data_IF_797577044877
#
_entry.id   IF_797577044877
#
_cell.length_a   1.000
_cell.length_b   1.000
_cell.length_c   1.000
_cell.angle_alpha   90.00
_cell.angle_beta   90.00
_cell.angle_gamma   90.00
#
_symmetry.space_group_name_H-M   'P 1'
#
loop_
_entity.id
_entity.type
_entity.pdbx_description
1 polymer ?
#
# COMPACT_ATOMS: atom_id res chain seq x y z
N UNK A 1 5.77 -10.70 -3.18
CA UNK A 1 6.75 -9.42 -3.65
C UNK A 1 7.83 -10.02 -4.68
N UNK A 2 7.91 -8.90 -5.79
CA UNK A 2 9.47 -9.60 -6.43
C UNK A 2 10.55 -9.29 -6.00
N UNK A 3 11.44 -9.69 -6.03
CA UNK A 3 13.04 -8.72 -6.25
C UNK A 3 13.59 -8.30 -6.88
N UNK A 4 13.44 -6.91 -6.92
CA UNK A 4 14.12 -6.00 -8.12
C UNK A 4 15.80 -6.42 -7.93
N UNK A 5 16.25 -7.00 -7.34
CA UNK A 5 17.90 -7.17 -7.77
C UNK A 5 17.98 -8.37 -8.53
N UNK A 6 17.03 -9.78 -8.22
CA UNK A 6 17.10 -11.00 -8.85
C UNK A 6 15.73 -11.37 -9.44
N UNK A 7 15.09 -10.62 -9.54
CA UNK A 7 13.67 -11.25 -10.33
C UNK A 7 12.87 -12.25 -9.12
N UNK A 8 13.27 -12.85 -8.56
CA UNK A 8 12.68 -13.71 -7.55
C UNK A 8 11.65 -13.69 -7.21
N UNK A 9 10.67 -14.01 -7.24
CA UNK A 9 9.05 -14.34 -6.26
C UNK A 9 9.37 -14.77 -4.90
N UNK A 10 9.22 -13.58 -3.85
CA UNK A 10 9.04 -13.78 -1.93
C UNK A 10 7.67 -13.49 -1.69
N UNK A 11 7.44 -13.90 -0.46
CA UNK A 11 6.10 -13.70 0.13
C UNK A 11 6.18 -11.86 0.48
N UNK A 12 4.82 -11.85 0.63
CA UNK A 12 5.00 -9.86 0.91
C UNK A 12 5.19 -9.76 1.74
N UNK A 13 5.70 -10.22 3.29
CA UNK A 13 6.34 -10.13 4.13
C UNK A 13 8.00 -10.42 4.32
N UNK A 14 8.00 -10.63 3.31
CA UNK A 14 9.91 -11.50 3.64
C UNK A 14 10.63 -9.88 3.44
N UNK A 15 11.41 -9.62 4.46
CA UNK A 15 12.37 -8.76 4.84
C UNK A 15 13.05 -8.96 3.66
N UNK A 16 13.91 -9.95 3.44
CA UNK A 16 14.93 -10.33 2.42
C UNK A 16 14.44 -11.55 1.46
N UNK A 17 15.48 -11.14 0.14
CA UNK A 17 15.30 -12.21 -0.95
C UNK A 17 15.73 -13.65 -0.47
N UNK A 18 14.56 -14.78 -0.69
CA UNK A 18 15.17 -16.22 -0.63
C UNK A 18 16.58 -16.45 -0.99
N UNK A 19 16.30 -16.01 -2.42
CA UNK A 19 17.75 -16.47 -3.62
C UNK A 19 19.05 -15.51 -3.26
N UNK A 20 18.86 -14.56 -2.71
CA UNK A 20 19.80 -13.78 -3.03
C UNK A 20 20.30 -12.65 -1.70
N UNK A 21 19.66 -12.78 -0.89
CA UNK A 21 20.26 -12.18 0.10
C UNK A 21 19.64 -10.61 0.34
N UNK A 22 19.07 -9.93 -0.59
CA UNK A 22 18.81 -8.63 -1.06
C UNK A 22 17.42 -8.13 -0.02
N UNK A 23 17.57 -6.87 0.14
CA UNK A 23 16.58 -6.82 1.49
C UNK A 23 15.64 -6.22 0.61
N UNK A 24 13.97 -6.43 0.72
CA UNK A 24 13.17 -6.40 0.24
C UNK A 24 12.43 -5.44 0.71
N UNK A 25 11.95 -5.55 2.08
CA UNK A 25 11.21 -3.97 2.85
C UNK A 25 11.89 -2.85 2.57
N UNK A 26 10.48 -2.41 1.92
CA UNK A 26 10.89 -1.17 1.16
C UNK A 26 10.55 -0.20 2.41
N UNK A 27 12.07 0.47 3.00
CA UNK A 27 12.02 1.52 3.83
C UNK A 27 11.10 2.86 2.78
N UNK A 28 10.35 3.46 4.41
CA UNK A 28 10.04 4.64 3.41
C UNK A 28 10.98 5.39 3.86
N UNK A 29 11.92 6.20 3.09
CA UNK A 29 12.87 7.30 3.08
C UNK A 29 12.60 8.90 3.35
N UNK A 30 12.24 9.32 4.35
CA UNK A 30 12.09 10.69 4.66
C UNK A 30 12.79 11.19 3.64
N UNK A 31 11.81 12.51 2.90
CA UNK A 31 12.73 13.26 2.15
C UNK A 31 12.99 14.42 2.84
N UNK A 32 12.25 14.83 4.09
CA UNK A 32 12.82 15.67 4.75
C UNK A 32 14.52 15.98 5.20
N UNK A 33 14.19 14.60 5.91
CA UNK A 33 15.63 14.36 6.82
C UNK A 33 16.29 13.26 6.58
N UNK A 34 16.08 11.87 5.45
CA UNK A 34 16.60 10.98 5.26
C UNK A 34 16.58 9.64 6.39
N UNK A 35 16.16 9.46 6.93
CA UNK A 35 15.47 8.68 7.98
C UNK A 35 14.61 7.54 7.74
N UNK A 36 15.27 6.56 7.57
CA UNK A 36 14.52 4.96 6.86
C UNK A 36 13.60 4.70 7.96
N UNK A 37 12.07 4.85 7.54
CA UNK A 37 10.82 4.46 8.55
C UNK A 37 10.27 2.88 7.89
N UNK A 38 9.28 2.17 8.36
CA UNK A 38 8.81 1.27 8.56
C UNK A 38 7.69 1.78 7.19
N UNK A 39 7.33 0.72 6.23
CA UNK A 39 6.72 0.66 4.90
C UNK A 39 5.22 1.71 5.19
N UNK A 40 4.36 0.97 6.75
CA UNK A 40 3.24 1.63 7.57
C UNK A 40 3.39 2.60 7.83
N UNK A 41 4.91 3.66 8.43
CA UNK A 41 4.47 4.56 9.22
C UNK A 41 4.32 5.62 7.95
N UNK A 42 3.37 6.51 8.93
CA UNK A 42 2.58 7.82 8.41
C UNK A 42 3.51 9.26 8.62
N UNK A 43 3.89 8.84 9.74
CA UNK A 43 4.51 9.77 10.01
C UNK A 43 6.18 9.82 10.46
N UNK A 44 7.41 10.67 9.84
CA UNK A 44 8.66 10.07 10.21
C UNK A 44 9.36 9.69 11.58
N UNK A 45 9.58 9.04 12.03
CA UNK A 45 9.89 8.46 13.40
C UNK A 45 11.24 9.78 13.96
N UNK A 46 11.93 10.28 12.99
CA UNK A 46 13.28 11.18 13.16
C UNK A 46 13.13 12.42 13.10
N UNK A 47 11.99 12.98 12.29
CA UNK A 47 11.61 14.64 12.13
C UNK A 47 9.77 14.57 12.40
N UNK A 48 9.38 13.84 12.72
CA UNK A 48 7.68 14.02 12.86
C UNK A 48 7.33 14.45 11.45
N UNK A 49 7.92 14.98 10.34
CA UNK A 49 7.07 14.76 9.05
C UNK A 49 6.13 13.92 8.67
N UNK A 50 5.05 14.23 7.79
CA UNK A 50 4.29 13.21 7.31
C UNK A 50 4.73 12.71 6.16
N UNK A 51 4.64 10.89 6.08
CA UNK A 51 5.17 10.46 5.05
C UNK A 51 3.95 10.62 3.94
N UNK A 52 4.54 10.04 2.77
CA UNK A 52 3.94 9.80 1.68
C UNK A 52 3.73 8.49 1.95
N UNK A 53 3.11 8.12 2.66
CA UNK A 53 2.57 6.14 2.62
C UNK A 53 1.73 6.35 1.00
N UNK A 54 2.49 5.10 0.72
CA UNK A 54 1.79 4.78 -0.99
C UNK A 54 0.88 3.72 -0.68
N UNK A 55 0.16 3.18 0.69
CA UNK A 55 -1.16 3.11 0.90
C UNK A 55 -1.91 4.46 0.67
N UNK A 56 -2.39 4.65 -0.94
CA UNK A 56 -2.90 6.07 -1.12
C UNK A 56 -4.37 5.08 -0.44
N UNK A 57 -4.81 6.41 0.75
CA UNK A 57 -6.32 5.50 0.96
C UNK A 57 -7.19 5.78 -0.25
N UNK A 58 -7.34 4.88 -0.74
CA UNK A 58 -8.27 4.66 -2.23
C UNK A 58 -9.62 4.44 -1.30
N UNK A 59 -10.24 5.95 -1.97
CA UNK A 59 -11.19 6.59 -1.85
C UNK A 59 -12.40 5.44 -2.24
N UNK A 60 -13.03 4.70 -0.60
CA UNK A 60 -13.89 3.83 -0.74
C UNK A 60 -15.01 4.21 -1.93
N UNK A 61 -15.60 3.56 -2.71
CA UNK A 61 -16.64 4.03 -3.93
C UNK A 61 -17.87 3.80 -2.77
N UNK A 62 -18.77 4.48 -2.55
CA UNK A 62 -19.84 4.36 -1.60
C UNK A 62 -21.22 4.08 -2.68
N UNK A 63 -21.43 2.81 -2.54
CA UNK A 63 -23.24 2.82 -3.27
C UNK A 63 -23.92 3.73 -2.89
N UNK A 64 -24.43 4.11 -3.92
CA UNK A 64 -25.90 5.06 -4.04
C UNK A 64 -27.11 4.68 -3.37
N UNK A 65 -27.43 3.31 -4.00
CA UNK A 65 -28.63 2.54 -3.85
C UNK A 65 -28.45 1.86 -2.55
N UNK A 66 -27.64 1.68 -1.66
CA UNK A 66 -27.27 0.62 -0.37
C UNK A 66 -26.42 1.19 0.62
N UNK A 67 -25.84 2.49 0.26
CA UNK A 67 -24.76 3.04 1.18
C UNK A 67 -23.53 2.18 1.69
N UNK A 68 -23.08 1.11 0.93
CA UNK A 68 -22.29 -0.30 1.59
C UNK A 68 -21.23 0.72 0.49
N UNK A 69 -20.46 0.53 1.45
CA UNK A 69 -18.62 0.94 0.89
C UNK A 69 -17.73 0.25 -0.17
N UNK A 70 -17.72 0.22 -1.28
CA UNK A 70 -16.62 -1.03 -1.59
C UNK A 70 -15.10 -0.30 -2.86
N UNK A 71 -14.17 -1.18 -2.60
CA UNK A 71 -13.00 -1.03 -3.06
C UNK A 71 -13.17 -0.21 -4.84
N UNK A 72 -11.74 0.20 -4.51
CA UNK A 72 -12.14 1.15 -5.79
C UNK A 72 -11.59 -0.06 -7.23
N UNK A 73 -12.14 0.06 -8.60
CA UNK A 73 -11.71 -0.73 -9.41
C UNK A 73 -13.08 -2.15 -9.53
N UNK A 74 -14.15 -2.05 -8.36
CA UNK A 74 -15.37 -2.61 -8.51
C UNK A 74 -16.32 -1.93 -9.24
N UNK A 75 -16.90 -2.78 -10.35
CA UNK A 75 -17.95 -2.08 -11.00
C UNK A 75 -19.40 -2.34 -10.56
N UNK A 76 -19.25 -3.38 -9.73
CA UNK A 76 -21.40 -3.68 -8.78
C UNK A 76 -20.57 -3.91 -7.69
N UNK A 77 -21.78 -3.18 -6.96
CA UNK A 77 -21.80 -3.33 -5.31
C UNK A 77 -22.27 -4.86 -5.13
N UNK A 78 -20.69 -5.03 -4.20
CA UNK A 78 -20.84 -6.52 -3.50
C UNK A 78 -21.87 -6.68 -2.76
N UNK A 79 -22.49 -5.80 -1.98
CA UNK A 79 -23.95 -6.23 -1.41
C UNK A 79 -24.93 -5.76 -1.63
N UNK A 80 -25.48 -4.99 -3.01
CA UNK A 80 -27.05 -4.93 -3.51
C UNK A 80 -26.78 -5.50 -4.93
N UNK A 81 -25.46 -5.76 -5.44
CA UNK A 81 -25.23 -6.06 -7.14
C UNK A 81 -25.70 -5.08 -7.80
N UNK A 82 -26.44 -3.62 -7.32
CA UNK A 82 -25.83 -2.73 -7.92
C UNK A 82 -24.91 -2.10 -9.17
N UNK A 83 -24.94 -1.62 -10.16
CA UNK A 83 -23.38 -0.95 -11.00
C UNK A 83 -23.33 0.51 -9.97
N UNK A 84 -22.13 0.10 -9.87
CA UNK A 84 -21.73 1.41 -9.33
C UNK A 84 -21.43 2.61 -10.23
N UNK A 85 -21.77 3.50 -10.24
CA UNK A 85 -21.68 4.63 -11.05
C UNK A 85 -20.22 5.08 -10.27
N UNK A 86 -19.20 5.47 -11.23
CA UNK A 86 -17.90 6.36 -11.65
C UNK A 86 -17.89 7.59 -11.44
#
# INVERSE_FOLDING_TARGET
MKCTKCGTVNLERANFCKKCGSRLSSTLVCSSCKHENPPDSVFCNGCGQRLASSKTRQRQKVCQSCGFANDPGIEYCVNCNQKLRV
#
